data_IF_276115624726
#
_entry.id   IF_276115624726
#
_cell.length_a   1.000
_cell.length_b   1.000
_cell.length_c   1.000
_cell.angle_alpha   90.00
_cell.angle_beta   90.00
_cell.angle_gamma   90.00
#
_symmetry.space_group_name_H-M   'P 1'
#
loop_
_entity.id
_entity.type
_entity.pdbx_description
1 polymer ?
#
# COMPACT_ATOMS: atom_id res chain seq x y z
N UNK A 1 -11.52 3.84 -18.23
CA UNK A 1 -10.60 2.96 -19.18
C UNK A 1 -10.10 1.62 -18.61
N UNK A 2 -9.13 1.80 -17.47
CA UNK A 2 -8.70 0.88 -16.80
C UNK A 2 -9.67 0.28 -16.34
N UNK A 3 -10.61 0.65 -15.14
CA UNK A 3 -11.70 -0.05 -14.46
C UNK A 3 -12.51 -1.06 -15.35
N UNK A 4 -12.64 -0.28 -16.67
CA UNK A 4 -13.61 -0.96 -17.62
C UNK A 4 -12.53 -1.75 -18.30
N UNK A 5 -11.92 -1.79 -18.94
CA UNK A 5 -10.62 -2.89 -19.23
C UNK A 5 -10.72 -3.93 -18.04
N UNK A 6 -9.94 -3.57 -16.77
CA UNK A 6 -10.09 -4.94 -15.70
C UNK A 6 -12.10 -5.69 -15.74
N UNK A 7 -12.78 -4.69 -15.63
CA UNK A 7 -14.39 -5.03 -15.57
C UNK A 7 -14.27 -6.34 -17.01
N UNK A 8 -13.93 -6.46 -18.07
CA UNK A 8 -14.02 -7.18 -19.33
C UNK A 8 -13.19 -8.24 -19.22
N UNK A 9 -11.96 -7.93 -18.45
CA UNK A 9 -10.92 -8.87 -18.17
C UNK A 9 -11.28 -10.09 -16.93
N UNK A 10 -11.56 -9.23 -16.24
CA UNK A 10 -12.09 -10.28 -14.95
C UNK A 10 -13.30 -11.54 -15.54
N UNK A 11 -13.85 -10.79 -16.86
CA UNK A 11 -15.17 -11.65 -17.07
C UNK A 11 -14.57 -12.36 -18.67
N UNK A 12 -13.07 -12.61 -19.04
CA UNK A 12 -12.84 -13.29 -19.76
C UNK A 12 -12.01 -14.62 -19.53
N UNK A 13 -10.82 -13.66 -18.41
CA UNK A 13 -9.66 -14.60 -17.92
C UNK A 13 -9.79 -14.97 -16.40
N UNK A 14 -9.25 -15.92 -15.81
CA UNK A 14 -8.58 -16.19 -14.62
C UNK A 14 -7.91 -15.48 -13.89
N UNK A 15 -6.56 -15.48 -14.92
CA UNK A 15 -5.18 -15.14 -14.48
C UNK A 15 -5.24 -13.49 -15.16
N UNK A 16 -5.30 -13.03 -14.19
CA UNK A 16 -5.07 -11.36 -14.69
C UNK A 16 -3.10 -10.11 -14.55
N UNK A 17 -2.93 -9.50 -14.73
CA UNK A 17 -2.16 -9.11 -14.73
C UNK A 17 -2.33 -7.86 -14.62
N UNK A 18 -2.50 -6.77 -13.86
CA UNK A 18 -2.75 -5.26 -13.78
C UNK A 18 -1.18 -4.88 -13.71
N UNK A 19 -1.13 -3.91 -14.88
CA UNK A 19 0.49 -3.26 -14.64
C UNK A 19 0.05 -1.32 -14.82
N UNK A 20 -0.02 -0.93 -13.90
CA UNK A 20 -0.33 0.36 -14.07
C UNK A 20 0.62 1.69 -12.83
N UNK A 21 0.73 2.69 -13.46
CA UNK A 21 1.43 3.83 -11.83
C UNK A 21 0.35 3.59 -10.68
N UNK A 22 1.28 3.80 -9.39
CA UNK A 22 0.95 4.63 -8.44
C UNK A 22 0.09 5.75 -8.66
N UNK A 23 -1.42 5.64 -8.32
CA UNK A 23 -2.30 6.62 -7.90
C UNK A 23 -3.05 6.42 -9.34
N UNK A 24 -3.02 5.57 -10.08
CA UNK A 24 -4.07 5.70 -11.13
C UNK A 24 -5.34 4.96 -10.91
N UNK A 25 -6.02 4.48 -10.09
CA UNK A 25 -7.18 3.98 -9.50
C UNK A 25 -7.21 2.70 -9.31
N UNK A 26 -6.09 1.76 -9.40
CA UNK A 26 -5.54 0.10 -9.67
C UNK A 26 -7.02 -0.63 -8.61
N UNK A 27 -6.94 0.06 -7.15
CA UNK A 27 -7.70 -0.37 -6.39
C UNK A 27 -9.16 -0.37 -6.87
N UNK A 28 -9.93 0.54 -7.40
CA UNK A 28 -11.08 0.20 -7.98
C UNK A 28 -10.90 -0.61 -9.09
N UNK A 29 -9.73 -0.64 -9.83
CA UNK A 29 -10.01 -1.81 -11.07
C UNK A 29 -9.88 -3.15 -10.70
N UNK A 30 -9.06 -3.66 -9.24
CA UNK A 30 -9.49 -4.87 -8.82
C UNK A 30 -11.08 -5.31 -7.83
N UNK A 31 -11.10 -3.94 -7.34
CA UNK A 31 -12.19 -4.07 -6.05
C UNK A 31 -13.85 -4.52 -6.81
N UNK A 32 -14.10 -3.46 -8.53
CA UNK A 32 -15.36 -3.81 -8.80
C UNK A 32 -15.27 -5.04 -9.55
N UNK A 33 -14.33 -5.38 -10.08
CA UNK A 33 -14.94 -6.89 -10.96
C UNK A 33 -14.96 -7.35 -9.89
N UNK A 34 -14.13 -7.80 -8.65
CA UNK A 34 -14.46 -8.59 -7.42
C UNK A 34 -15.75 -8.83 -6.95
N UNK A 35 -16.31 -7.38 -6.78
CA UNK A 35 -17.49 -7.08 -5.99
C UNK A 35 -18.56 -8.39 -7.43
N UNK A 36 -18.59 -7.89 -8.44
CA UNK A 36 -19.30 -8.67 -9.47
C UNK A 36 -19.25 -10.21 -9.18
N UNK A 37 -18.16 -10.95 -9.04
CA UNK A 37 -18.06 -12.46 -8.60
C UNK A 37 -18.37 -12.46 -7.21
N UNK A 38 -18.49 -12.04 -6.28
CA UNK A 38 -19.05 -12.65 -4.78
C UNK A 38 -20.37 -12.80 -4.95
N UNK A 39 -20.99 -13.88 -4.52
CA UNK A 39 -22.02 -14.75 -4.08
C UNK A 39 -22.41 -14.14 -2.57
N UNK A 40 -23.83 -13.70 -2.57
CA UNK A 40 -23.99 -13.01 -1.41
C UNK A 40 -24.67 -13.79 -0.59
N UNK A 41 -24.92 -15.13 -1.31
CA UNK A 41 -25.54 -16.30 -0.71
C UNK A 41 -24.40 -17.34 0.18
N UNK A 42 -23.30 -17.29 -0.19
CA UNK A 42 -22.31 -17.78 0.54
C UNK A 42 -21.88 -16.54 1.74
N UNK A 43 -22.23 -16.96 2.34
CA UNK A 43 -21.67 -16.84 4.15
C UNK A 43 -20.05 -16.92 4.42
N UNK A 44 -19.51 -17.70 3.18
CA UNK A 44 -17.89 -17.88 3.92
C UNK A 44 -17.00 -16.87 3.41
N UNK A 45 -15.69 -17.15 3.40
CA UNK A 45 -14.74 -16.29 2.67
C UNK A 45 -14.48 -16.56 1.54
N UNK A 46 -14.62 -15.72 0.32
CA UNK A 46 -14.68 -16.42 -0.82
C UNK A 46 -13.10 -15.56 -1.37
N UNK A 47 -12.76 -14.65 -1.50
CA UNK A 47 -11.43 -13.47 -1.48
C UNK A 47 -10.57 -13.19 -0.56
N UNK A 48 -8.99 -12.87 -1.23
CA UNK A 48 -8.05 -12.53 0.13
C UNK A 48 -7.16 -11.22 -1.17
N UNK A 49 -7.34 -10.61 -0.31
CA UNK A 49 -6.08 -9.32 -1.03
C UNK A 49 -4.97 -9.42 -0.25
N UNK A 50 -3.89 -9.66 -0.75
CA UNK A 50 -2.20 -9.44 -0.29
C UNK A 50 -1.70 -8.31 -0.37
N UNK A 51 -1.44 -7.82 0.65
CA UNK A 51 -0.72 -6.61 0.51
C UNK A 51 1.05 -6.47 0.75
N UNK A 52 1.67 -5.63 0.22
CA UNK A 52 3.33 -5.32 1.13
C UNK A 52 3.15 -4.82 2.06
N UNK A 53 2.08 -3.98 2.64
CA UNK A 53 2.19 -3.29 3.65
C UNK A 53 0.92 -2.78 4.55
N UNK A 54 1.09 -2.69 5.83
CA UNK A 54 -0.28 -2.45 6.80
C UNK A 54 -1.34 -1.43 6.37
N UNK A 55 -0.48 0.06 5.56
CA UNK A 55 -1.44 0.84 5.39
C UNK A 55 -1.86 0.65 3.89
N UNK A 56 -1.35 0.25 2.99
CA UNK A 56 -1.91 -0.41 1.84
C UNK A 56 -3.22 -1.29 2.30
N UNK A 57 -3.10 -2.32 2.84
CA UNK A 57 -4.30 -2.99 3.69
C UNK A 57 -5.82 -2.14 4.21
N UNK A 58 -5.03 -1.17 4.92
CA UNK A 58 -5.89 -0.15 5.38
C UNK A 58 -6.57 0.70 4.45
N UNK A 59 -6.10 1.32 3.56
CA UNK A 59 -6.41 2.03 2.28
C UNK A 59 -7.76 1.06 1.60
N UNK A 60 -7.00 0.01 0.72
CA UNK A 60 -8.08 -0.76 -0.01
C UNK A 60 -9.57 -1.33 1.17
N UNK A 61 -9.14 -1.65 2.26
CA UNK A 61 -10.26 -1.83 3.33
C UNK A 61 -11.70 -0.46 3.43
N UNK A 62 -10.73 0.56 3.43
CA UNK A 62 -11.44 1.88 3.43
C UNK A 62 -12.17 2.12 2.00
N UNK A 63 -11.63 1.90 0.94
CA UNK A 63 -11.87 2.20 -0.43
C UNK A 63 -13.20 1.12 -0.44
N UNK A 64 -12.54 -0.28 -0.25
CA UNK A 64 -13.97 -1.66 -0.18
C UNK A 64 -15.00 -1.04 0.22
N UNK A 65 -14.83 -0.57 1.88
CA UNK A 65 -16.24 -0.24 2.70
C UNK A 65 -16.95 1.30 1.94
N UNK A 66 -16.26 2.22 1.35
CA UNK A 66 -16.92 2.91 0.69
C UNK A 66 -17.80 2.79 -0.50
N UNK A 67 -17.25 1.44 -1.00
CA UNK A 67 -18.28 1.15 -2.03
C UNK A 67 -19.57 0.48 -1.48
N UNK A 68 -19.77 0.37 -0.33
CA UNK A 68 -21.17 0.29 0.21
C UNK A 68 -22.13 -1.31 -0.03
N UNK A 69 -21.03 -2.08 -0.65
CA UNK A 69 -21.86 -3.48 -1.47
C UNK A 69 -22.42 -4.67 -0.14
N UNK A 70 -21.99 -4.36 1.21
CA UNK A 70 -23.04 -4.90 2.23
C UNK A 70 -22.10 -6.32 2.83
N UNK A 71 -20.82 -6.60 2.16
CA UNK A 71 -20.39 -7.88 1.77
C UNK A 71 -19.45 -7.43 3.39
N UNK A 72 -19.42 -8.04 4.06
CA UNK A 72 -18.40 -7.83 4.83
C UNK A 72 -16.70 -8.22 4.81
N UNK A 73 -15.71 -7.20 5.20
CA UNK A 73 -14.32 -7.45 5.23
C UNK A 73 -13.79 -7.19 6.46
N UNK A 74 -12.82 -7.78 7.01
CA UNK A 74 -11.54 -8.07 7.85
C UNK A 74 -9.92 -7.74 7.49
N UNK A 75 -9.68 -6.84 7.96
CA UNK A 75 -8.13 -6.28 7.77
C UNK A 75 -7.69 -7.01 8.93
N UNK A 76 -6.09 -7.71 8.31
CA UNK A 76 -5.12 -8.44 9.17
C UNK A 76 -3.77 -8.19 8.69
N UNK A 77 -3.07 -7.59 9.57
CA UNK A 77 -2.11 -6.91 9.49
C UNK A 77 -0.93 -6.78 11.03
N UNK A 78 0.18 -7.33 10.66
CA UNK A 78 0.86 -7.41 11.74
C UNK A 78 0.90 -5.64 12.65
N UNK A 79 1.58 -6.05 14.05
CA UNK A 79 1.46 -4.98 15.13
C UNK A 79 0.51 -4.68 16.54
N UNK A 80 -0.74 -5.42 16.29
CA UNK A 80 -1.43 -5.45 17.51
C UNK A 80 -2.03 -6.61 17.80
N UNK A 81 -2.73 -6.87 18.73
CA UNK A 81 -3.12 -8.45 19.53
C UNK A 81 -3.98 -8.92 17.84
N UNK A 82 -3.27 -9.92 17.77
CA UNK A 82 -3.98 -11.10 17.20
C UNK A 82 -5.44 -11.27 17.38
N UNK A 83 -5.56 -11.34 18.56
CA UNK A 83 -6.85 -11.99 19.51
C UNK A 83 -8.28 -11.03 18.93
N UNK A 84 -7.83 -9.59 19.06
CA UNK A 84 -8.67 -8.70 18.14
C UNK A 84 -9.35 -9.35 16.73
N UNK A 85 -8.11 -9.29 15.88
CA UNK A 85 -8.81 -9.69 14.75
C UNK A 85 -9.05 -11.40 14.44
N UNK A 86 -8.77 -12.41 15.43
CA UNK A 86 -9.22 -13.76 15.59
C UNK A 86 -10.98 -13.42 15.73
N UNK A 87 -11.31 -12.32 16.59
CA UNK A 87 -12.97 -11.84 17.26
C UNK A 87 -13.39 -11.55 15.74
N UNK A 88 -13.01 -11.08 15.42
CA UNK A 88 -13.83 -10.24 13.61
C UNK A 88 -13.83 -11.39 12.73
N UNK A 89 -12.55 -12.40 12.69
CA UNK A 89 -13.07 -13.47 11.63
C UNK A 89 -13.75 -14.17 12.07
N UNK A 90 -14.24 -14.61 13.49
CA UNK A 90 -15.16 -15.42 14.11
C UNK A 90 -16.56 -14.83 13.81
N UNK A 91 -16.69 -13.97 12.79
CA UNK A 91 -17.70 -13.34 12.21
C UNK A 91 -17.80 -13.50 10.29
N UNK A 92 -17.60 -14.74 10.16
CA UNK A 92 -16.28 -14.99 8.79
C UNK A 92 -17.07 -14.07 8.33
N UNK A 93 -16.09 -13.06 7.34
CA UNK A 93 -16.03 -12.02 6.11
C UNK A 93 -16.05 -12.86 4.58
N UNK A 94 -16.42 -11.91 3.89
CA UNK A 94 -16.73 -12.40 2.35
C UNK A 94 -15.29 -12.14 2.32
N UNK A 95 -14.43 -11.14 2.09
CA UNK A 95 -13.51 -10.55 1.72
C UNK A 95 -12.11 -10.31 2.81
N UNK A 96 -11.24 -11.07 3.05
CA UNK A 96 -9.84 -10.80 3.77
C UNK A 96 -8.73 -10.20 3.33
N UNK A 97 -8.18 -9.05 3.53
CA UNK A 97 -7.77 -7.88 3.21
C UNK A 97 -6.23 -7.81 4.22
N UNK A 98 -4.90 -8.33 3.87
CA UNK A 98 -3.94 -8.65 4.67
C UNK A 98 -2.61 -8.22 4.23
N UNK A 99 -1.56 -8.17 5.04
CA UNK A 99 0.08 -8.97 5.14
C UNK A 99 0.51 -9.92 4.54
N UNK A 100 1.31 -10.34 4.07
CA UNK A 100 0.97 -12.05 3.92
C UNK A 100 1.26 -12.88 5.26
N UNK A 101 2.21 -12.59 5.78
CA UNK A 101 2.90 -13.26 7.44
C UNK A 101 1.64 -13.18 7.95
N UNK A 102 0.62 -11.84 8.12
CA UNK A 102 0.08 -11.75 9.64
C UNK A 102 -1.95 -13.09 8.62
N UNK A 103 -2.26 -13.11 7.42
CA UNK A 103 -2.63 -13.66 6.54
C UNK A 103 -2.26 -15.40 7.11
N UNK A 104 -0.92 -15.81 6.93
CA UNK A 104 -0.31 -17.16 6.97
C UNK A 104 -0.73 -17.37 8.70
N UNK A 105 -0.34 -16.53 9.03
CA UNK A 105 -0.75 -17.16 10.68
C UNK A 105 -2.17 -16.96 10.94
N UNK A 106 -2.85 -16.75 10.46
CA UNK A 106 -4.48 -17.09 10.52
C UNK A 106 -5.11 -17.74 9.78
N UNK A 107 -4.30 -18.80 8.41
CA UNK A 107 -4.74 -19.65 7.86
C UNK A 107 -4.25 -20.30 8.86
N UNK A 108 -3.03 -20.89 9.63
CA UNK A 108 -2.00 -21.55 9.91
C UNK A 108 -2.89 -22.09 11.36
N UNK A 109 -3.45 -21.27 12.02
CA UNK A 109 -3.98 -20.99 13.08
C UNK A 109 -5.46 -21.78 13.16
N UNK A 110 -6.01 -21.78 11.63
CA UNK A 110 -7.58 -22.09 11.69
C UNK A 110 -8.43 -21.57 11.55
N UNK A 111 -8.50 -20.08 11.95
CA UNK A 111 -9.10 -18.55 11.85
C UNK A 111 -9.65 -18.12 10.17
N UNK A 112 -8.56 -18.47 9.40
CA UNK A 112 -9.74 -18.31 8.19
C UNK A 112 -9.62 -19.66 7.45
N UNK A 113 -11.06 -20.02 7.16
CA UNK A 113 -11.45 -21.00 6.55
C UNK A 113 -11.13 -20.62 4.64
N UNK A 114 -10.11 -20.81 4.37
CA UNK A 114 -9.87 -21.15 3.03
C UNK A 114 -10.61 -22.13 1.67
N UNK A 115 -11.25 -22.93 2.53
CA UNK A 115 -12.19 -24.12 1.52
C UNK A 115 -13.39 -23.34 0.38
N UNK A 116 -13.45 -21.98 0.95
CA UNK A 116 -14.60 -21.24 -0.22
C UNK A 116 -13.87 -20.10 -0.84
N UNK A 117 -12.11 -19.83 -0.60
CA UNK A 117 -12.01 -18.56 -1.59
C UNK A 117 -11.26 -19.22 -2.35
N UNK A 118 -12.21 -18.50 -3.55
CA UNK A 118 -11.88 -18.57 -5.17
C UNK A 118 -10.92 -17.63 -5.87
N UNK A 119 -10.76 -16.81 -5.08
CA UNK A 119 -10.10 -15.46 -5.92
C UNK A 119 -8.84 -15.10 -4.40
N UNK A 120 -7.63 -14.46 -4.97
CA UNK A 120 -6.71 -14.30 -4.86
C UNK A 120 -5.99 -12.84 -5.52
N UNK A 121 -5.84 -11.47 -4.92
CA UNK A 121 -5.13 -10.67 -5.25
C UNK A 121 -4.19 -10.01 -4.77
N UNK A 122 -2.91 -9.88 -5.85
CA UNK A 122 -1.51 -9.73 -5.15
C UNK A 122 -1.38 -8.05 -4.82
N UNK A 123 -2.01 -7.16 -4.28
CA UNK A 123 -1.33 -5.78 -4.86
C UNK A 123 0.01 -5.24 -4.50
N UNK A 124 0.70 -4.87 -5.31
CA UNK A 124 1.61 -4.26 -5.61
C UNK A 124 3.12 -5.70 -5.40
N UNK A 125 2.57 -6.42 -6.14
CA UNK A 125 3.40 -7.58 -5.72
C UNK A 125 5.33 -7.60 -6.04
N UNK A 126 5.21 -6.67 -7.16
CA UNK A 126 6.96 -6.62 -7.14
C UNK A 126 7.32 -6.05 -5.48
N UNK A 127 6.26 -5.65 -4.44
CA UNK A 127 6.84 -5.07 -3.51
C UNK A 127 6.80 -6.07 -2.53
N UNK A 128 6.15 -6.78 -2.55
CA UNK A 128 5.75 -7.86 -2.09
C UNK A 128 6.50 -8.66 -1.68
N UNK A 129 7.62 -9.15 -3.26
CA UNK A 129 8.79 -9.51 -3.17
C UNK A 129 10.04 -9.30 -2.74
N UNK A 130 9.85 -7.54 -2.87
CA UNK A 130 11.24 -6.57 -2.77
C UNK A 130 11.30 -7.03 -0.89
N UNK A 131 10.13 -7.05 -0.60
CA UNK A 131 9.98 -7.19 1.29
C UNK A 131 10.59 -8.78 1.73
N UNK A 132 10.10 -9.21 1.02
CA UNK A 132 10.95 -10.98 1.53
C UNK A 132 9.75 -11.43 1.60
N UNK A 133 8.29 -11.52 1.41
CA UNK A 133 6.98 -12.30 1.57
C UNK A 133 7.17 -13.75 0.44
N UNK A 134 7.85 -13.46 -0.15
CA UNK A 134 7.80 -14.57 -1.26
C UNK A 134 7.78 -16.30 -0.51
N UNK A 135 8.08 -16.12 0.36
CA UNK A 135 7.82 -17.84 1.55
C UNK A 135 6.60 -18.01 1.94
N UNK A 136 6.49 -16.85 2.37
CA UNK A 136 4.89 -16.20 3.06
C UNK A 136 3.89 -16.55 2.08
N UNK A 137 3.43 -16.04 0.86
CA UNK A 137 2.56 -16.15 0.01
C UNK A 137 2.79 -17.32 -0.65
N UNK A 138 3.66 -18.20 -1.11
CA UNK A 138 4.02 -19.56 -1.16
C UNK A 138 2.97 -20.47 -0.97
N UNK A 139 3.43 -20.48 0.71
CA UNK A 139 3.02 -21.20 1.25
C UNK A 139 1.26 -20.84 1.75
N UNK A 140 1.09 -19.62 1.37
CA UNK A 140 -0.50 -19.28 1.14
C UNK A 140 -1.26 -19.62 -0.24
N UNK A 141 -0.69 -20.07 -0.94
CA UNK A 141 -1.46 -20.29 -2.13
C UNK A 141 -1.46 -21.99 -1.91
N UNK A 142 -0.38 -22.91 -1.33
CA UNK A 142 -0.90 -24.22 -1.05
C UNK A 142 -1.74 -24.55 -0.37
N UNK A 143 -2.67 -23.35 0.53
CA UNK A 143 -3.57 -23.23 1.72
C UNK A 143 -4.64 -23.16 0.89
N UNK A 144 -4.81 -23.01 -0.76
CA UNK A 144 -5.66 -22.48 -1.31
C UNK A 144 -6.44 -23.31 -2.25
N UNK A 145 -6.92 -24.45 -1.94
CA UNK A 145 -7.53 -25.75 -2.88
C UNK A 145 -8.06 -25.43 -3.79
N UNK A 146 -9.10 -24.51 -3.53
CA UNK A 146 -10.32 -24.09 -4.70
C UNK A 146 -10.08 -22.85 -5.62
N UNK A 147 -8.60 -22.23 -5.47
CA UNK A 147 -8.18 -20.93 -6.87
C UNK A 147 -8.48 -21.13 -7.64
N UNK A 148 -9.49 -20.16 -8.25
CA UNK A 148 -9.90 -20.29 -9.43
C UNK A 148 -8.93 -18.49 -10.10
N UNK A 149 -9.50 -17.48 -9.22
CA UNK A 149 -8.93 -16.15 -10.07
C UNK A 149 -7.83 -15.77 -9.30
N UNK A 150 -6.50 -14.87 -10.09
CA UNK A 150 -5.41 -15.04 -9.63
C UNK A 150 -5.18 -13.47 -10.28
N UNK A 151 -5.36 -12.45 -9.31
CA UNK A 151 -5.08 -11.37 -9.99
C UNK A 151 -3.99 -10.44 -9.29
N UNK A 152 -2.72 -9.95 -10.22
CA UNK A 152 -1.27 -9.31 -9.96
C UNK A 152 -1.32 -7.81 -10.07
N UNK A 153 -1.33 -6.79 -9.54
CA UNK A 153 -1.14 -5.53 -10.22
C UNK A 153 0.92 -5.28 -9.21
N UNK A 154 1.12 -4.42 -10.46
CA UNK A 154 2.12 -3.91 -10.46
C UNK A 154 2.33 -2.62 -10.91
N UNK A 155 3.28 -1.43 -10.29
CA UNK A 155 4.03 -0.27 -11.10
C UNK A 155 5.32 -0.45 -11.75
N UNK A 156 5.62 -1.46 -12.34
CA UNK A 156 6.91 -1.82 -12.84
C UNK A 156 6.47 -3.72 -13.91
N UNK A 157 7.07 -3.17 -15.02
CA UNK A 157 6.79 -4.37 -16.08
C UNK A 157 7.87 -5.50 -16.12
N UNK A 158 8.77 -5.15 -15.30
CA UNK A 158 10.38 -5.83 -15.23
C UNK A 158 10.19 -7.27 -13.93
N UNK A 159 9.31 -7.33 -13.90
CA UNK A 159 9.35 -8.88 -12.67
C UNK A 159 8.95 -9.96 -13.48
N UNK A 160 9.99 -10.57 -12.88
CA UNK A 160 9.47 -11.94 -13.15
C UNK A 160 8.70 -12.90 -12.15
N UNK A 161 7.82 -13.55 -12.72
CA UNK A 161 6.74 -13.94 -12.23
C UNK A 161 6.76 -15.39 -11.04
N UNK A 162 6.50 -15.65 -10.12
CA UNK A 162 7.15 -16.73 -9.70
C UNK A 162 6.36 -18.10 -9.80
N UNK A 163 6.90 -19.02 -10.16
CA UNK A 163 5.80 -20.53 -10.29
C UNK A 163 4.71 -20.64 -9.49
N UNK A 164 4.84 -20.24 -8.12
CA UNK A 164 4.05 -20.23 -7.16
C UNK A 164 2.58 -19.83 -7.34
N UNK A 165 2.62 -18.52 -7.72
CA UNK A 165 1.31 -18.09 -8.19
C UNK A 165 0.62 -18.79 -8.80
N UNK A 166 0.98 -20.28 -9.77
CA UNK A 166 0.15 -20.76 -10.92
C UNK A 166 -0.47 -19.58 -11.88
N UNK A 167 0.20 -18.51 -12.30
CA UNK A 167 -0.26 -18.05 -13.47
C UNK A 167 -0.05 -18.46 -14.92
N UNK A 168 -0.98 -18.83 -15.54
CA UNK A 168 -0.42 -19.30 -16.80
C UNK A 168 -1.47 -18.95 -17.83
N UNK A 169 -0.70 -18.18 -18.78
CA UNK A 169 -1.36 -16.96 -19.77
C UNK A 169 -2.01 -15.97 -19.19
N UNK A 170 -1.28 -15.37 -18.53
CA UNK A 170 -2.52 -14.26 -18.00
C UNK A 170 -2.51 -13.18 -18.88
N UNK A 171 -3.83 -12.93 -19.33
CA UNK A 171 -4.18 -11.63 -19.68
C UNK A 171 -3.29 -10.55 -19.05
N UNK A 172 -2.69 -9.73 -19.75
CA UNK A 172 -1.62 -8.77 -18.86
C UNK A 172 -2.73 -7.24 -19.58
N UNK A 173 -2.61 -6.23 -18.60
CA UNK A 173 -3.52 -5.07 -18.76
C UNK A 173 -2.40 -4.12 -18.62
N UNK A 174 -1.93 -3.28 -19.27
CA UNK A 174 -0.87 -2.93 -19.50
C UNK A 174 -1.25 -1.08 -19.47
N UNK A 175 -1.07 -0.29 -18.46
CA UNK A 175 -0.92 0.86 -18.52
C UNK A 175 -0.52 1.85 -18.25
N UNK A 176 0.95 1.21 -18.14
CA UNK A 176 2.58 2.20 -17.99
C UNK A 176 2.28 3.13 -18.79
N UNK A 177 2.26 2.93 -19.94
CA UNK A 177 2.36 3.64 -21.70
C UNK A 177 1.00 4.74 -21.42
N UNK A 178 1.65 5.46 -21.55
CA UNK A 178 0.72 6.52 -21.70
C UNK A 178 -0.01 7.49 -20.56
N UNK A 179 0.47 7.41 -19.55
CA UNK A 179 0.48 8.00 -18.19
C UNK A 179 0.75 9.14 -18.41
N UNK A 180 -0.26 10.30 -18.64
CA UNK A 180 0.02 11.70 -18.59
C UNK A 180 1.27 12.18 -17.57
N UNK A 181 2.71 12.91 -18.03
CA UNK A 181 3.77 13.30 -17.54
C UNK A 181 3.11 14.05 -16.44
N UNK A 182 3.04 13.41 -14.97
CA UNK A 182 3.00 14.56 -13.74
C UNK A 182 3.98 16.05 -14.09
N UNK A 183 3.38 16.78 -14.30
CA UNK A 183 4.22 18.17 -14.08
C UNK A 183 4.61 18.04 -13.25
N UNK A 184 5.76 17.73 -12.50
CA UNK A 184 7.06 17.70 -12.02
C UNK A 184 7.75 18.84 -11.74
N UNK A 185 8.06 19.82 -11.21
CA UNK A 185 9.09 21.26 -11.10
C UNK A 185 9.98 20.05 -10.18
N UNK A 186 11.52 19.82 -10.57
CA UNK A 186 12.48 19.64 -9.77
C UNK A 186 13.22 21.34 -9.72
N UNK A 187 13.66 21.12 -8.40
CA UNK A 187 14.55 22.14 -7.95
C UNK A 187 15.80 21.42 -7.06
N UNK A 188 16.51 22.01 -7.06
CA UNK A 188 17.82 21.90 -6.12
C UNK A 188 18.37 23.19 -5.66
N UNK A 189 18.33 22.76 -3.93
CA UNK A 189 18.64 23.93 -2.94
C UNK A 189 20.10 23.36 -2.54
N UNK A 190 21.02 24.36 -2.68
CA UNK A 190 22.26 24.33 -2.12
C UNK A 190 22.48 24.45 -0.83
N UNK A 191 23.31 23.69 -0.33
CA UNK A 191 23.39 23.80 1.57
C UNK A 191 24.46 24.97 1.53
N UNK A 192 24.77 26.16 2.21
CA UNK A 192 25.65 26.73 2.62
C UNK A 192 26.43 26.60 3.94
N UNK A 193 27.16 27.09 4.50
CA UNK A 193 27.66 26.34 5.85
C UNK A 193 27.75 25.69 6.22
N UNK A 194 27.17 24.25 5.40
CA UNK A 194 27.24 23.12 6.03
C UNK A 194 26.07 22.55 6.78
N UNK A 195 25.02 23.87 6.80
CA UNK A 195 24.19 23.56 7.90
C UNK A 195 22.98 23.10 6.90
N UNK A 196 22.40 21.95 6.77
CA UNK A 196 21.68 20.93 6.19
C UNK A 196 20.18 21.95 7.12
N UNK A 197 20.27 21.45 7.93
CA UNK A 197 18.85 21.71 9.10
C UNK A 197 18.58 23.00 8.57
N UNK A 198 19.35 23.79 8.91
CA UNK A 198 19.06 25.68 8.79
C UNK A 198 18.44 25.90 7.30
N UNK A 199 19.15 25.28 6.46
CA UNK A 199 19.03 25.58 5.39
C UNK A 199 17.09 24.84 5.03
N UNK A 200 17.05 23.67 5.15
CA UNK A 200 15.39 23.16 4.95
C UNK A 200 14.85 23.94 5.99
N UNK A 201 15.10 24.46 7.18
CA UNK A 201 13.81 25.50 7.68
C UNK A 201 13.92 26.63 6.96
N UNK A 202 14.52 27.28 6.57
CA UNK A 202 14.49 28.61 5.57
C UNK A 202 13.61 27.84 4.01
N UNK A 203 13.91 27.14 3.72
CA UNK A 203 13.43 26.60 2.62
C UNK A 203 11.78 26.38 2.91
N UNK A 204 11.70 26.31 3.97
CA UNK A 204 10.25 25.55 4.06
C UNK A 204 9.67 26.89 4.75
N UNK A 205 10.15 27.69 5.23
CA UNK A 205 9.56 29.36 5.46
C UNK A 205 9.39 29.71 3.73
N UNK A 206 10.36 29.67 3.24
CA UNK A 206 9.82 30.26 1.47
C UNK A 206 9.21 29.87 0.89
N UNK A 207 8.71 28.38 1.23
CA UNK A 207 7.59 27.81 0.20
C UNK A 207 6.29 28.20 0.92
N UNK A 208 4.91 28.09 0.07
CA UNK A 208 3.94 28.72 0.31
C UNK A 208 3.12 27.44 1.23
N UNK A 209 2.32 27.58 2.30
CA UNK A 209 1.47 26.59 2.60
C UNK A 209 0.92 25.64 2.00
N UNK A 210 0.95 24.35 2.49
CA UNK A 210 0.87 23.10 1.90
C UNK A 210 1.27 21.66 2.72
N UNK A 211 0.33 20.79 2.41
CA UNK A 211 1.36 19.21 2.42
C UNK A 211 2.30 18.94 1.81
N UNK A 212 3.35 18.90 2.80
CA UNK A 212 4.81 18.92 2.31
C UNK A 212 5.36 17.64 3.06
N UNK A 213 6.18 16.69 2.09
CA UNK A 213 7.07 15.38 2.27
C UNK A 213 8.15 15.76 2.63
N UNK A 214 9.02 15.34 3.15
CA UNK A 214 10.08 15.35 3.76
C UNK A 214 10.59 14.08 3.56
N UNK A 215 11.53 13.46 2.35
CA UNK A 215 12.23 11.89 2.63
C UNK A 215 13.43 12.17 3.63
N UNK A 216 13.88 11.31 4.70
CA UNK A 216 15.06 10.75 5.30
C UNK A 216 15.78 9.30 5.34
N UNK A 217 16.83 9.34 5.12
CA UNK A 217 17.03 7.75 4.53
C UNK A 217 17.36 7.30 5.73
N UNK A 218 17.38 7.64 7.09
CA UNK A 218 17.45 6.87 8.25
C UNK A 218 16.71 7.26 9.51
N UNK A 219 16.19 6.57 10.30
CA UNK A 219 15.11 6.88 11.25
C UNK A 219 15.89 8.14 12.42
N UNK A 220 16.91 7.68 12.83
CA UNK A 220 17.16 8.82 13.63
C UNK A 220 17.25 10.18 13.26
N UNK A 221 17.94 10.25 11.64
CA UNK A 221 17.47 11.69 10.75
C UNK A 221 16.09 11.96 10.80
N UNK A 222 14.94 11.15 10.64
CA UNK A 222 13.94 11.64 10.83
C UNK A 222 13.23 12.11 11.62
N UNK A 223 13.33 11.33 13.22
CA UNK A 223 13.41 12.31 14.21
C UNK A 223 14.15 13.74 14.65
N UNK A 224 15.34 13.06 14.20
CA UNK A 224 15.97 15.02 14.53
C UNK A 224 16.04 16.01 13.57
N UNK A 225 15.34 15.96 12.42
CA UNK A 225 14.91 16.74 11.65
C UNK A 225 13.34 17.46 12.25
N UNK A 226 12.82 16.60 12.76
CA UNK A 226 11.33 16.80 13.23
C UNK A 226 11.70 17.40 14.81
N UNK A 227 12.74 17.10 15.35
CA UNK A 227 12.52 17.99 16.48
C UNK A 227 13.92 19.40 15.95
N UNK A 228 14.19 19.51 15.57
CA UNK A 228 14.68 20.44 15.37
C UNK A 228 14.05 21.57 14.50
N UNK A 229 12.88 21.06 13.72
CA UNK A 229 11.72 21.57 13.29
C UNK A 229 10.55 22.09 14.37
N UNK A 230 10.52 21.43 15.34
CA UNK A 230 9.95 21.85 16.94
C UNK A 230 10.30 22.92 17.32
N UNK A 231 11.91 22.47 17.67
CA UNK A 231 12.31 23.82 18.61
C UNK A 231 12.17 25.31 17.22
N UNK A 232 12.06 25.49 16.61
CA UNK A 232 11.95 26.56 15.22
C UNK A 232 10.44 26.56 15.25
N UNK A 233 9.36 26.08 16.25
CA UNK A 233 7.90 26.50 16.44
C UNK A 233 7.09 25.88 15.10
N UNK A 234 7.62 24.82 14.30
CA UNK A 234 7.45 24.35 13.10
C UNK A 234 7.04 23.32 13.35
N UNK A 235 5.18 22.90 13.08
CA UNK A 235 4.17 21.95 13.08
C UNK A 235 4.59 20.55 12.61
N UNK A 236 5.01 19.43 12.99
CA UNK A 236 5.24 18.99 11.53
C UNK A 236 5.10 17.16 12.67
N UNK A 237 5.33 16.40 11.50
CA UNK A 237 5.11 14.59 12.46
C UNK A 237 6.60 14.07 11.56
N UNK A 238 6.67 13.24 12.16
CA UNK A 238 7.68 11.84 11.80
C UNK A 238 6.96 10.23 11.69
N UNK A 239 7.38 9.89 10.39
CA UNK A 239 7.14 8.49 10.25
C UNK A 239 7.86 7.24 9.87
N UNK A 240 8.11 6.43 10.83
CA UNK A 240 9.60 5.52 10.27
C UNK A 240 8.77 3.84 10.62
N UNK A 241 9.36 2.98 10.11
CA UNK A 241 8.92 1.91 10.75
C UNK A 241 9.76 0.82 12.23
N UNK A 242 10.43 1.73 12.69
CA UNK A 242 10.50 1.66 14.16
C UNK A 242 9.59 2.26 15.52
N UNK A 243 7.99 2.84 14.79
CA UNK A 243 7.16 3.35 15.52
C UNK A 243 6.32 2.17 15.88
N UNK A 244 5.37 2.04 16.64
CA UNK A 244 4.63 1.34 17.18
C UNK A 244 3.55 1.83 16.21
N UNK A 245 2.50 0.45 16.04
CA UNK A 245 1.58 0.44 15.05
C UNK A 245 0.25 1.80 15.66
N UNK A 246 -0.06 2.18 16.21
CA UNK A 246 -1.04 3.05 17.24
C UNK A 246 -0.63 4.08 16.74
N UNK A 247 0.62 4.67 17.23
CA UNK A 247 1.00 5.85 16.71
C UNK A 247 2.09 6.50 15.39
N UNK A 248 2.00 4.99 14.69
CA UNK A 248 1.45 5.28 13.01
C UNK A 248 0.36 5.37 12.51
N UNK A 249 -0.69 4.99 13.26
CA UNK A 249 -1.87 4.95 12.51
C UNK A 249 -2.34 6.67 12.77
N UNK A 250 -2.33 7.20 14.52
CA UNK A 250 -2.35 8.36 14.83
C UNK A 250 -1.33 9.91 13.43
N UNK A 251 -0.37 9.64 13.69
CA UNK A 251 0.52 10.53 12.84
C UNK A 251 -0.17 10.71 10.98
N UNK A 252 -0.65 9.05 10.76
CA UNK A 252 -1.42 9.30 9.41
C UNK A 252 -2.83 10.16 9.61
N UNK A 253 -3.35 9.53 10.47
CA UNK A 253 -4.65 10.18 10.76
C UNK A 253 -4.42 12.18 10.64
N UNK A 254 -3.31 12.15 11.74
CA UNK A 254 -3.28 13.80 11.68
C UNK A 254 -2.90 14.22 10.61
N UNK A 255 -2.01 14.09 9.58
CA UNK A 255 -1.53 14.24 8.25
C UNK A 255 -2.42 14.28 7.55
N UNK A 256 -3.44 12.97 7.13
CA UNK A 256 -4.49 13.27 5.77
C UNK A 256 -5.86 13.96 6.62
N UNK A 257 -6.06 14.63 7.44
CA UNK A 257 -6.71 15.55 8.30
C UNK A 257 -6.53 16.96 7.92
N UNK A 258 -5.36 17.37 7.84
CA UNK A 258 -4.90 18.55 7.57
C UNK A 258 -4.44 18.90 8.90
N UNK A 259 -4.27 18.13 10.53
CA UNK A 259 -3.69 19.04 11.55
C UNK A 259 -2.55 18.83 11.25
N UNK A 260 -1.64 18.56 10.09
CA UNK A 260 -0.34 19.16 10.39
C UNK A 260 0.46 18.83 8.75
N UNK A 261 0.73 19.41 8.40
CA UNK A 261 1.22 20.01 6.73
C UNK A 261 2.30 19.38 6.51
N UNK A 262 3.47 19.11 8.15
CA UNK A 262 4.66 18.62 6.98
C UNK A 262 4.86 17.20 8.08
N UNK A 263 5.24 16.14 7.25
CA UNK A 263 5.54 15.07 6.94
C UNK A 263 6.43 14.41 7.06
N UNK A 264 7.22 13.97 7.86
CA UNK A 264 8.99 13.30 7.50
C UNK A 264 8.89 12.17 7.59
N UNK A 265 9.34 11.46 6.49
CA UNK A 265 9.29 9.79 6.31
C UNK A 265 10.71 9.64 6.30
N UNK A 266 10.84 8.24 6.35
CA UNK A 266 11.56 7.57 5.49
C UNK A 266 11.12 6.53 4.09
N UNK A 267 11.90 5.99 3.49
CA UNK A 267 11.58 6.03 2.00
C UNK A 267 10.86 4.41 2.30
N UNK A 268 10.91 3.62 3.15
CA UNK A 268 10.38 2.60 3.39
C UNK A 268 9.07 2.15 3.90
N UNK A 269 9.30 3.71 4.71
CA UNK A 269 7.92 3.39 5.72
C UNK A 269 6.77 4.17 5.14
N UNK A 270 7.40 5.02 4.39
CA UNK A 270 6.20 5.61 3.06
C UNK A 270 5.51 5.10 1.85
N UNK A 271 6.47 4.15 1.63
CA UNK A 271 5.89 2.78 0.32
C UNK A 271 4.44 2.35 0.66
N UNK A 272 3.62 2.85 -0.68
CA UNK A 272 2.00 2.07 -0.47
C UNK A 272 1.44 3.26 0.45
N UNK A 273 1.96 4.49 0.90
CA UNK A 273 0.58 5.36 1.64
C UNK A 273 0.50 6.51 0.13
N UNK A 274 -0.78 5.99 0.36
CA UNK A 274 -2.01 7.06 -0.87
C UNK A 274 -2.29 8.33 0.33
N UNK A 275 -1.27 9.33 0.16
CA UNK A 275 -1.62 10.53 0.77
C UNK A 275 -1.51 11.75 -0.36
N UNK A 276 -3.58 12.21 -0.08
CA UNK A 276 -3.77 12.87 -1.15
C UNK A 276 -3.02 14.32 -0.77
N UNK A 277 -2.72 15.09 -2.17
CA UNK A 277 -2.60 16.52 -2.18
C UNK A 277 -1.22 17.22 -1.64
N UNK A 278 -0.36 16.20 -2.27
CA UNK A 278 1.10 16.74 -1.48
C UNK A 278 1.46 17.87 -2.63
N UNK A 279 1.81 19.06 -1.90
CA UNK A 279 2.20 20.11 -2.54
C UNK A 279 4.06 19.95 -2.98
N UNK A 280 4.57 19.60 -1.55
CA UNK A 280 6.03 19.39 -2.23
C UNK A 280 6.59 18.24 -1.70
N UNK A 281 7.55 17.68 -2.11
CA UNK A 281 8.45 16.44 -1.69
C UNK A 281 9.99 17.52 -1.66
N UNK A 282 10.23 16.92 -0.85
CA UNK A 282 11.95 17.49 -0.01
C UNK A 282 12.27 16.22 -0.09
N UNK A 283 13.33 16.11 -0.79
CA UNK A 283 14.35 15.03 -0.03
C UNK A 283 15.62 15.83 0.28
N UNK A 284 15.36 15.12 1.82
CA UNK A 284 16.81 15.73 2.55
C UNK A 284 17.99 15.23 2.21
N UNK A 285 17.63 13.41 2.12
CA UNK A 285 18.84 12.43 1.50
C UNK A 285 18.06 12.19 0.23
N UNK A 286 18.88 12.27 -0.36
CA UNK A 286 18.60 11.99 -2.00
C UNK A 286 18.46 9.94 -1.60
N UNK A 287 17.33 9.24 -2.50
CA UNK A 287 17.41 7.79 -2.27
C UNK A 287 18.76 6.85 -2.97
N UNK A 288 18.91 5.95 -2.24
CA UNK A 288 20.12 5.10 -2.61
C UNK A 288 19.86 4.72 -3.84
N UNK A 289 18.40 4.16 -4.16
CA UNK A 289 18.20 3.68 -5.69
C UNK A 289 17.49 4.43 -6.68
N UNK A 290 17.90 4.81 -8.10
CA UNK A 290 16.88 5.68 -8.86
C UNK A 290 15.79 5.65 -8.63
N UNK A 291 15.38 4.25 -8.86
CA UNK A 291 13.92 3.48 -8.97
C UNK A 291 13.41 4.21 -7.41
N UNK A 292 13.95 4.37 -6.83
CA UNK A 292 12.93 4.91 -5.26
C UNK A 292 12.98 6.50 -5.44
N UNK A 293 13.56 7.41 -6.50
CA UNK A 293 12.87 8.61 -6.72
C UNK A 293 11.36 8.95 -7.74
N UNK A 294 11.42 7.53 -7.97
CA UNK A 294 10.16 8.24 -9.59
C UNK A 294 8.92 7.42 -8.50
N UNK A 295 9.06 6.43 -7.82
CA UNK A 295 7.86 6.08 -6.52
C UNK A 295 7.88 7.08 -5.45
#
# INVERSE_FOLDING_TARGET
EMQEASLKAHREADHIILLSPTGSGKTLAFLLPLLENLDPNNTKAQAIILTPSRELALQIELVFRSLKSGFKVVCCYGGHDINMESRSLAYTPTLVIGTPGRILDHITRGTIDTGSISTIILDEFDKALEFGFQEDMETIFSHLPHLQKRVLTSATSAIEIPEFTGQRNPLVLDFLEGAAPIKLTLKSVYIENNNKLDTLYKLLCDLEEGPTLIFCNYRERAEEVSNYLWDKGVNNEYFHGGMEQEERERVLCKFRNGSTYIFISTDLASRGLDIPEIKYIIHYHLPQKPESFTH
#
